data_IF_287076707003
#
_entry.id   IF_287076707003
#
_cell.length_a   1.000
_cell.length_b   1.000
_cell.length_c   1.000
_cell.angle_alpha   90.00
_cell.angle_beta   90.00
_cell.angle_gamma   90.00
#
_symmetry.space_group_name_H-M   'P 1'
#
loop_
_entity.id
_entity.type
_entity.pdbx_description
1 polymer ?
#
# COMPACT_ATOMS: atom_id res chain seq x y z
N UNK A 1 25.55 -6.98 -5.64
CA UNK A 1 24.04 -7.41 -5.33
C UNK A 1 23.95 -6.23 -3.73
N UNK A 2 22.79 -5.23 -3.82
CA UNK A 2 22.91 -4.02 -3.28
C UNK A 2 22.51 -4.52 -1.91
N UNK A 3 22.75 -4.26 -0.88
CA UNK A 3 22.59 -4.45 0.94
C UNK A 3 21.27 -3.43 1.32
N UNK A 4 21.24 -2.66 0.38
CA UNK A 4 19.90 -1.82 1.10
C UNK A 4 18.70 -2.37 0.19
N UNK A 5 18.77 -3.29 -0.73
CA UNK A 5 17.67 -4.33 -0.94
C UNK A 5 17.13 -5.14 -0.25
N UNK A 6 17.99 -5.98 0.37
CA UNK A 6 17.69 -6.92 1.54
C UNK A 6 17.38 -6.61 2.77
N UNK A 7 17.01 -5.00 3.27
CA UNK A 7 16.73 -4.59 4.60
C UNK A 7 15.30 -4.43 4.78
N UNK A 8 14.07 -4.59 3.38
CA UNK A 8 13.13 -4.26 3.35
C UNK A 8 12.56 -6.03 3.43
N UNK A 9 13.09 -6.90 3.14
CA UNK A 9 12.78 -8.62 2.71
C UNK A 9 13.06 -9.32 4.42
N UNK A 10 13.76 -8.80 5.29
CA UNK A 10 13.67 -9.27 6.69
C UNK A 10 12.40 -8.59 7.99
N UNK A 11 11.64 -9.80 7.90
CA UNK A 11 10.76 -9.91 8.82
C UNK A 11 10.47 -9.09 10.22
N UNK A 12 11.74 -8.51 10.78
CA UNK A 12 12.13 -8.04 11.78
C UNK A 12 11.64 -6.57 11.75
N UNK A 13 12.27 -6.30 10.65
CA UNK A 13 11.77 -4.71 10.19
C UNK A 13 10.72 -4.33 9.19
N UNK A 14 10.01 -5.20 8.46
CA UNK A 14 8.49 -5.02 8.40
C UNK A 14 7.74 -5.44 9.85
N UNK A 15 7.79 -5.99 10.65
CA UNK A 15 6.84 -5.86 11.87
C UNK A 15 7.24 -4.69 12.84
N UNK A 16 8.55 -4.33 13.05
CA UNK A 16 9.06 -3.04 13.44
C UNK A 16 8.17 -1.84 12.68
N UNK A 17 8.61 -1.87 11.02
CA UNK A 17 7.35 -0.61 10.29
C UNK A 17 5.90 -0.87 10.77
N UNK A 18 4.94 -2.38 11.38
CA UNK A 18 3.69 -2.51 11.15
C UNK A 18 3.19 -1.99 12.94
N UNK A 19 4.23 -1.74 13.58
CA UNK A 19 4.29 -1.82 15.36
C UNK A 19 4.27 -0.10 15.83
N UNK A 20 4.87 0.31 14.86
CA UNK A 20 4.96 1.99 15.60
C UNK A 20 5.45 3.02 14.88
N UNK A 21 6.58 2.50 13.94
CA UNK A 21 7.01 3.39 12.78
C UNK A 21 6.45 4.05 11.76
N UNK A 22 5.16 3.52 11.49
CA UNK A 22 4.37 3.94 10.46
C UNK A 22 3.92 5.62 10.68
N UNK A 23 3.63 5.57 12.06
CA UNK A 23 2.73 6.64 12.67
C UNK A 23 3.85 7.69 12.79
N UNK A 24 5.18 7.20 12.74
CA UNK A 24 6.39 8.17 13.34
C UNK A 24 6.62 9.10 12.24
N UNK A 25 6.01 8.34 10.46
CA UNK A 25 6.42 9.07 9.39
C UNK A 25 5.71 10.32 9.20
N UNK A 26 6.19 11.39 9.56
CA UNK A 26 5.97 12.97 9.09
C UNK A 26 5.40 12.58 7.86
N UNK A 27 3.98 13.56 7.98
CA UNK A 27 3.19 13.88 6.81
C UNK A 27 2.51 12.60 6.29
N UNK A 28 2.66 12.35 6.90
CA UNK A 28 1.84 10.28 5.89
C UNK A 28 0.61 10.49 5.73
N UNK A 29 0.10 11.49 6.38
CA UNK A 29 -1.86 11.88 5.95
C UNK A 29 -1.68 12.40 4.74
N UNK A 30 -1.23 13.79 5.02
CA UNK A 30 -1.30 14.55 4.32
C UNK A 30 -0.51 14.12 2.88
N UNK A 31 0.52 13.44 2.67
CA UNK A 31 1.12 12.51 1.52
C UNK A 31 -0.22 11.88 0.67
N UNK A 32 -0.82 11.09 1.44
CA UNK A 32 -1.91 10.22 1.11
C UNK A 32 -2.94 11.31 0.68
N UNK A 33 -3.80 12.31 1.40
CA UNK A 33 -4.59 13.60 1.12
C UNK A 33 -4.28 14.13 -0.50
N UNK A 34 -3.10 14.09 -0.54
CA UNK A 34 -2.31 14.94 -1.53
C UNK A 34 -2.75 14.22 -3.30
N UNK A 35 -2.33 12.95 -3.10
CA UNK A 35 -2.61 11.87 -3.86
C UNK A 35 -3.88 11.99 -4.40
N UNK A 36 -5.03 11.44 -3.35
CA UNK A 36 -6.50 11.55 -3.13
C UNK A 36 -6.74 12.71 -3.76
N UNK A 37 -6.26 14.16 -3.69
CA UNK A 37 -6.82 15.29 -4.64
C UNK A 37 -6.39 15.30 -5.76
N UNK A 38 -4.96 14.98 -5.81
CA UNK A 38 -4.86 14.37 -7.33
C UNK A 38 -5.99 13.69 -8.51
N UNK A 39 -5.90 12.49 -7.85
CA UNK A 39 -6.84 11.34 -8.54
C UNK A 39 -8.27 12.06 -8.85
N UNK A 40 -8.47 12.91 -7.88
CA UNK A 40 -10.11 13.54 -8.02
C UNK A 40 -10.42 14.39 -8.88
N UNK A 41 -9.42 14.93 -8.90
CA UNK A 41 -9.05 16.52 -9.62
C UNK A 41 -8.46 15.93 -10.94
N UNK A 42 -8.22 14.98 -11.22
CA UNK A 42 -7.83 14.27 -12.96
C UNK A 42 -9.31 14.02 -13.70
N UNK A 43 -10.71 13.91 -12.96
CA UNK A 43 -11.63 13.62 -13.44
C UNK A 43 -11.86 12.16 -13.83
N UNK A 44 -10.74 11.72 -13.84
CA UNK A 44 -10.90 9.81 -14.33
C UNK A 44 -11.44 9.27 -13.29
N UNK A 45 -12.28 8.61 -13.92
CA UNK A 45 -13.14 7.19 -13.52
C UNK A 45 -12.19 5.94 -13.01
N UNK A 46 -11.91 5.95 -11.85
CA UNK A 46 -10.95 4.80 -11.74
C UNK A 46 -11.49 3.13 -11.30
N UNK A 47 -11.22 2.78 -12.64
CA UNK A 47 -11.99 1.23 -12.61
C UNK A 47 -10.64 0.27 -12.28
N UNK A 48 -9.25 0.75 -12.32
CA UNK A 48 -8.33 -0.29 -11.41
C UNK A 48 -7.27 0.78 -11.43
N UNK A 49 -6.15 0.09 -10.81
CA UNK A 49 -4.92 0.75 -10.42
C UNK A 49 -3.57 -0.16 -10.10
N UNK A 50 -2.99 0.39 -9.48
CA UNK A 50 -1.18 -0.53 -8.88
C UNK A 50 -0.49 0.07 -8.06
N UNK A 51 -0.27 -0.43 -7.07
CA UNK A 51 -0.12 0.37 -6.23
C UNK A 51 1.61 -0.30 -5.98
N UNK A 52 3.00 0.33 -6.36
CA UNK A 52 4.15 -0.14 -6.27
C UNK A 52 4.63 -0.19 -4.71
N UNK A 53 5.51 -0.92 -4.49
CA UNK A 53 5.61 -0.62 -2.92
C UNK A 53 4.60 -0.24 -2.50
N UNK A 54 3.67 -1.21 -2.06
CA UNK A 54 2.54 -1.38 -1.39
C UNK A 54 2.56 -0.80 0.09
N UNK A 55 3.96 -1.27 0.52
CA UNK A 55 3.63 -1.84 2.08
C UNK A 55 2.60 -2.49 2.64
N UNK A 56 2.20 -1.83 3.73
CA UNK A 56 0.62 -2.90 4.40
C UNK A 56 -0.49 -2.44 3.59
N UNK A 57 -0.19 -1.69 2.20
CA UNK A 57 -1.49 -1.73 1.45
C UNK A 57 -2.69 -0.47 2.22
N UNK A 58 -2.02 0.66 2.85
CA UNK A 58 -2.59 1.77 3.39
C UNK A 58 -2.98 2.80 2.14
N UNK A 59 -2.48 2.90 1.07
CA UNK A 59 -2.57 4.08 0.13
C UNK A 59 -3.77 3.51 -0.75
N UNK A 60 -3.68 1.77 -1.23
CA UNK A 60 -4.90 0.60 -1.84
C UNK A 60 -6.03 1.25 -0.79
N UNK A 61 -5.72 1.09 0.49
CA UNK A 61 -7.07 1.48 0.85
C UNK A 61 -7.81 2.82 1.17
N UNK A 62 -7.03 3.52 1.32
CA UNK A 62 -7.34 4.64 1.30
C UNK A 62 -8.11 5.15 -0.78
N UNK A 63 -7.31 4.54 -1.14
CA UNK A 63 -8.25 4.45 -2.48
C UNK A 63 -9.36 3.74 -2.66
N UNK A 64 -9.02 2.50 -2.35
CA UNK A 64 -10.64 1.59 -2.34
C UNK A 64 -11.70 2.27 -1.22
N UNK A 65 -11.35 3.06 -0.27
CA UNK A 65 -12.64 4.14 0.34
C UNK A 65 -13.20 4.58 -0.70
N UNK A 66 -13.01 5.87 -1.04
CA UNK A 66 -13.04 6.62 -2.36
C UNK A 66 -13.55 5.78 -3.92
N UNK A 67 -13.17 4.83 -4.11
CA UNK A 67 -13.53 4.30 -5.67
C UNK A 67 -13.96 2.36 -5.53
N UNK A 68 -15.24 2.19 -4.21
CA UNK A 68 -15.22 1.12 -3.87
C UNK A 68 -15.16 0.29 -5.39
N UNK A 69 -15.41 0.38 -5.96
CA UNK A 69 -15.71 -0.37 -7.51
C UNK A 69 -14.45 -0.93 -8.04
N UNK A 70 -13.09 -0.14 -7.72
CA UNK A 70 -11.71 -0.13 -8.12
C UNK A 70 -10.98 -1.26 -7.95
N UNK A 71 -10.68 -2.31 -8.86
CA UNK A 71 -9.46 -3.68 -8.72
C UNK A 71 -8.23 -2.72 -8.77
N UNK A 72 -7.58 -3.35 -7.64
CA UNK A 72 -6.35 -2.97 -7.33
C UNK A 72 -5.49 -4.39 -7.43
N UNK A 73 -3.97 -4.23 -8.07
CA UNK A 73 -3.08 -5.04 -7.74
C UNK A 73 -1.85 -4.07 -6.77
N UNK A 74 -1.20 -5.01 -5.74
CA UNK A 74 -0.71 -4.69 -4.78
C UNK A 74 0.45 -5.55 -5.17
N UNK A 75 1.82 -4.43 -5.29
CA UNK A 75 3.13 -4.80 -5.39
C UNK A 75 4.38 -4.61 -4.24
N UNK A 76 4.62 -4.86 -3.57
CA UNK A 76 5.81 -5.41 -2.71
C UNK A 76 7.27 -6.16 -2.79
N UNK A 77 8.03 -6.03 -2.37
CA UNK A 77 9.09 -7.01 -2.16
C UNK A 77 9.18 -7.65 -0.93
N UNK A 78 8.73 -7.48 0.11
CA UNK A 78 8.42 -7.55 1.30
C UNK A 78 7.16 -8.87 1.26
N UNK A 79 7.36 -10.18 1.70
CA UNK A 79 6.53 -10.85 1.68
C UNK A 79 5.58 -10.80 3.43
N UNK A 80 6.03 -10.29 4.45
CA UNK A 80 5.23 -9.65 5.45
C UNK A 80 4.67 -8.66 5.31
N UNK A 81 5.15 -7.54 4.71
CA UNK A 81 3.77 -6.40 4.21
C UNK A 81 2.79 -7.03 3.29
N UNK A 82 2.97 -7.56 2.18
CA UNK A 82 2.10 -8.42 1.90
C UNK A 82 0.96 -8.71 2.53
N UNK A 83 1.59 -9.97 3.45
CA UNK A 83 0.51 -10.69 4.44
C UNK A 83 -0.41 -9.38 5.28
N UNK A 84 0.65 -8.47 5.34
CA UNK A 84 -0.54 -7.60 6.17
C UNK A 84 -1.51 -6.65 5.48
N UNK A 85 -1.03 -6.51 4.16
CA UNK A 85 -1.95 -5.72 2.92
C UNK A 85 -3.09 -6.78 2.63
N UNK A 86 -2.95 -7.97 2.69
CA UNK A 86 -4.17 -8.65 2.09
C UNK A 86 -5.00 -9.10 3.19
N UNK A 87 -4.39 -9.30 4.76
CA UNK A 87 -5.42 -9.34 6.63
C UNK A 87 -6.31 -8.01 6.07
N UNK A 88 -5.29 -6.92 6.12
CA UNK A 88 -6.31 -5.20 5.93
C UNK A 88 -7.00 -5.19 4.90
N UNK A 89 -7.10 -5.61 3.39
CA UNK A 89 -7.83 -5.15 2.65
C UNK A 89 -8.45 -6.67 2.06
N UNK A 90 -8.63 -7.24 3.11
CA UNK A 90 -9.69 -8.84 3.11
C UNK A 90 -11.05 -8.25 3.00
N UNK A 91 -11.69 -7.30 3.09
CA UNK A 91 -12.75 -6.71 3.13
C UNK A 91 -13.24 -6.20 1.35
N UNK A 92 -12.25 -6.17 0.75
CA UNK A 92 -12.31 -5.77 -0.44
C UNK A 92 -11.80 -6.72 -1.41
N UNK A 93 -12.83 -6.77 -2.81
CA UNK A 93 -11.96 -7.78 -3.81
C UNK A 93 -11.04 -7.81 -4.23
N UNK A 94 -9.77 -8.04 -3.91
CA UNK A 94 -8.35 -8.00 -4.89
C UNK A 94 -7.81 -8.86 -5.24
N UNK A 95 -6.68 -9.48 -5.84
CA UNK A 95 -5.61 -10.24 -6.52
C UNK A 95 -4.47 -9.67 -6.34
N UNK A 96 -3.69 -10.56 -4.93
CA UNK A 96 -2.50 -10.41 -4.73
C UNK A 96 -1.92 -11.26 -5.62
N UNK A 97 -0.30 -11.16 -6.21
CA UNK A 97 0.84 -11.54 -7.16
C UNK A 97 2.34 -11.29 -6.39
N UNK A 98 2.60 -12.56 -5.58
CA UNK A 98 4.12 -12.53 -5.22
C UNK A 98 4.85 -13.45 -5.93
N UNK A 99 6.17 -12.67 -6.41
CA UNK A 99 7.23 -13.05 -7.19
C UNK A 99 8.37 -13.91 -6.23
#
# INVERSE_FOLDING_TARGET
MNKDIQLWETREIAAKYLSGVRGAIPLAAEQIEVMLMLVKGAKINVNSFLDIGCGDGVLAAAILEHFPNAKTVLLDISEPMIESAKEKLSIYMFTAIQK
#
